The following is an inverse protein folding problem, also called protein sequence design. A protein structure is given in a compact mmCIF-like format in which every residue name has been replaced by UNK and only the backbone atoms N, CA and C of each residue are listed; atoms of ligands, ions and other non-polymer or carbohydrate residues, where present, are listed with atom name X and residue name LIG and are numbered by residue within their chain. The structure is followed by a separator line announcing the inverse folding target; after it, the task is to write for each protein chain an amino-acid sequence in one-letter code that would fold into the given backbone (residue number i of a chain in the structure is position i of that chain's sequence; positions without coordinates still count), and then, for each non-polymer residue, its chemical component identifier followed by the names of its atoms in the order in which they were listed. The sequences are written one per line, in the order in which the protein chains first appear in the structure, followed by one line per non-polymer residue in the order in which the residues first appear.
data_IF_220724001901
#
_entry.id   IF_220724001901
#
_cell.length_a   1.000
_cell.length_b   1.000
_cell.length_c   1.000
_cell.angle_alpha   90.00
_cell.angle_beta   90.00
_cell.angle_gamma   90.00
#
_symmetry.space_group_name_H-M   'P 1'
#
loop_
_entity.id
_entity.type
_entity.pdbx_description
1 polymer ?
#
# COMPACT_ATOMS: atom_id res chain seq x y z
N UNK A 1 -1.02 -54.88 -13.67
CA UNK A 1 -0.93 -53.41 -12.55
C UNK A 1 -1.53 -52.38 -13.55
N UNK A 2 -2.33 -51.48 -12.37
CA UNK A 2 -3.49 -50.75 -12.83
C UNK A 2 -3.06 -49.37 -12.54
N UNK A 3 -3.11 -48.57 -13.91
CA UNK A 3 -3.10 -47.00 -13.40
C UNK A 3 -2.16 -46.21 -13.17
N UNK A 4 -0.94 -45.52 -13.54
CA UNK A 4 -0.45 -44.70 -13.46
C UNK A 4 -0.76 -43.59 -13.45
N UNK A 5 -0.52 -42.44 -11.99
CA UNK A 5 -1.61 -41.60 -11.92
C UNK A 5 -0.26 -40.51 -11.94
N UNK A 6 0.85 -40.61 -11.74
CA UNK A 6 1.92 -39.39 -11.76
C UNK A 6 1.95 -38.90 -13.32
N UNK A 7 1.63 -37.75 -13.72
CA UNK A 7 1.75 -37.13 -14.85
C UNK A 7 3.19 -36.74 -15.06
N UNK A 8 3.81 -37.04 -16.23
CA UNK A 8 5.55 -36.65 -16.42
C UNK A 8 6.65 -37.64 -15.88
N UNK A 9 6.24 -38.38 -15.69
CA UNK A 9 7.11 -39.38 -14.87
C UNK A 9 7.75 -40.00 -16.36
N UNK A 10 8.77 -40.29 -15.87
CA UNK A 10 10.22 -41.00 -17.41
C UNK A 10 9.94 -42.29 -17.10
N UNK A 11 9.83 -43.42 -17.75
CA UNK A 11 10.24 -44.93 -17.52
C UNK A 11 10.94 -45.13 -18.59
N UNK A 12 12.12 -46.44 -17.67
CA UNK A 12 12.99 -46.78 -18.73
C UNK A 12 12.11 -48.52 -18.72
N UNK A 13 12.21 -48.57 -20.04
CA UNK A 13 12.48 -50.39 -20.08
C UNK A 13 13.21 -51.07 -21.07
N UNK A 14 13.65 -52.15 -20.95
CA UNK A 14 14.43 -53.18 -21.60
C UNK A 14 13.91 -53.37 -22.80
N UNK A 15 13.72 -53.27 -24.12
CA UNK A 15 12.91 -53.98 -24.97
C UNK A 15 13.93 -54.82 -26.06
N UNK A 16 13.88 -55.72 -26.26
CA UNK A 16 14.62 -56.60 -27.05
C UNK A 16 16.23 -56.31 -26.72
N UNK A 17 16.51 -56.52 -25.61
CA UNK A 17 17.72 -56.01 -25.48
C UNK A 17 18.16 -54.40 -25.53
N UNK A 18 17.16 -53.42 -26.04
CA UNK A 18 17.76 -51.92 -26.21
C UNK A 18 16.87 -51.22 -25.14
N UNK A 19 17.51 -50.49 -24.66
CA UNK A 19 16.40 -49.12 -23.82
C UNK A 19 15.98 -48.08 -23.85
N UNK A 20 14.40 -48.65 -23.84
CA UNK A 20 13.56 -47.32 -24.64
C UNK A 20 13.00 -46.52 -23.02
N UNK A 21 12.76 -44.96 -23.56
CA UNK A 21 12.01 -44.31 -22.54
C UNK A 21 10.69 -44.21 -22.84
N UNK A 22 9.64 -43.85 -21.77
CA UNK A 22 8.24 -43.33 -21.73
C UNK A 22 7.77 -42.33 -20.93
N UNK A 23 7.41 -41.56 -21.15
CA UNK A 23 6.57 -40.47 -20.30
C UNK A 23 5.22 -40.50 -20.07
N UNK A 24 4.72 -40.40 -19.18
CA UNK A 24 3.70 -40.79 -18.65
C UNK A 24 2.34 -39.55 -19.08
N UNK A 25 1.49 -39.40 -19.93
CA UNK A 25 0.48 -38.35 -20.57
C UNK A 25 -0.81 -38.65 -20.10
N UNK A 26 -1.69 -38.24 -19.36
CA UNK A 26 -2.57 -38.58 -19.29
C UNK A 26 -3.10 -40.08 -19.21
N UNK A 27 -2.30 -40.72 -18.55
CA UNK A 27 -2.25 -41.90 -18.18
C UNK A 27 -1.65 -43.13 -19.21
N UNK A 28 -1.16 -42.46 -20.32
CA UNK A 28 -0.83 -43.17 -21.23
C UNK A 28 0.80 -43.17 -21.55
N UNK A 29 1.00 -44.12 -21.48
CA UNK A 29 2.91 -44.06 -21.69
C UNK A 29 3.42 -43.64 -23.74
N UNK A 30 3.53 -42.52 -23.32
CA UNK A 30 4.30 -42.34 -25.03
C UNK A 30 5.91 -42.21 -25.15
N UNK A 31 6.44 -42.69 -26.23
CA UNK A 31 7.78 -43.08 -26.59
C UNK A 31 8.37 -41.36 -26.46
N UNK A 32 9.54 -40.80 -25.19
CA UNK A 32 9.81 -40.01 -24.72
C UNK A 32 11.50 -39.64 -25.78
N UNK A 33 11.90 -40.69 -26.41
CA UNK A 33 12.95 -40.80 -26.60
C UNK A 33 13.12 -39.21 -27.55
N UNK A 34 13.59 -38.11 -27.68
CA UNK A 34 13.90 -37.34 -28.44
C UNK A 34 14.93 -38.08 -30.10
N UNK A 35 14.55 -37.56 -31.10
CA UNK A 35 14.85 -38.26 -32.31
C UNK A 35 16.46 -38.24 -32.38
N UNK A 36 16.88 -37.09 -32.07
CA UNK A 36 18.66 -36.97 -32.20
C UNK A 36 19.13 -36.07 -30.86
N UNK A 37 20.52 -36.44 -30.47
CA UNK A 37 21.07 -35.36 -29.39
C UNK A 37 21.09 -34.07 -30.43
N UNK A 38 20.97 -32.93 -29.43
CA UNK A 38 20.74 -31.21 -29.75
C UNK A 38 22.26 -30.69 -28.94
N UNK A 39 22.47 -29.62 -29.87
CA UNK A 39 23.73 -28.88 -28.61
C UNK A 39 23.31 -27.74 -28.77
N UNK A 40 23.05 -27.20 -27.88
CA UNK A 40 22.04 -25.68 -27.90
C UNK A 40 22.97 -25.02 -27.19
N UNK A 41 22.94 -23.38 -27.81
CA UNK A 41 23.86 -22.10 -27.20
C UNK A 41 22.59 -21.13 -26.75
N UNK A 42 22.79 -20.36 -25.88
CA UNK A 42 22.14 -19.59 -25.21
C UNK A 42 22.50 -19.19 -23.70
N UNK A 43 21.76 -17.62 -22.85
CA UNK A 43 22.62 -17.65 -22.05
C UNK A 43 23.24 -18.11 -20.55
N UNK A 44 23.01 -19.63 -20.40
CA UNK A 44 23.15 -20.59 -19.63
C UNK A 44 24.32 -20.94 -20.08
N UNK A 45 24.58 -20.80 -20.83
CA UNK A 45 26.11 -21.97 -22.05
C UNK A 45 25.58 -22.31 -22.77
N UNK A 46 26.04 -24.22 -23.48
CA UNK A 46 26.23 -24.57 -24.50
C UNK A 46 25.48 -25.71 -23.90
N UNK A 47 24.21 -26.32 -24.01
CA UNK A 47 23.67 -28.09 -23.60
C UNK A 47 23.81 -28.14 -24.69
N UNK A 48 24.53 -29.46 -24.41
CA UNK A 48 24.46 -30.73 -25.30
C UNK A 48 23.71 -31.94 -25.09
N UNK A 49 22.16 -32.51 -25.49
CA UNK A 49 21.69 -33.77 -25.00
C UNK A 49 22.02 -34.68 -25.68
N UNK A 50 21.88 -35.99 -24.92
CA UNK A 50 22.35 -37.23 -25.02
C UNK A 50 21.08 -37.92 -26.25
N UNK A 51 19.80 -36.86 -26.28
CA UNK A 51 18.52 -37.30 -27.13
C UNK A 51 17.68 -38.09 -26.49
N UNK A 52 17.79 -38.19 -25.14
CA UNK A 52 17.33 -39.02 -24.26
C UNK A 52 16.87 -38.38 -22.90
N UNK A 53 17.92 -38.28 -22.04
CA UNK A 53 16.96 -37.54 -20.81
C UNK A 53 18.62 -36.82 -19.78
N UNK A 54 19.68 -37.00 -20.12
CA UNK A 54 21.20 -36.48 -19.98
C UNK A 54 21.28 -35.54 -20.59
N UNK A 55 21.66 -34.47 -20.03
CA UNK A 55 22.47 -33.45 -20.95
C UNK A 55 23.71 -32.60 -19.90
N UNK A 56 24.77 -32.65 -21.00
CA UNK A 56 25.98 -31.07 -20.41
C UNK A 56 25.83 -30.10 -20.48
N UNK A 57 26.26 -29.26 -19.57
CA UNK A 57 25.80 -27.84 -19.92
C UNK A 57 27.12 -27.08 -19.77
N UNK A 58 27.80 -26.63 -20.38
CA UNK A 58 29.21 -25.94 -20.44
C UNK A 58 29.40 -24.27 -20.02
N UNK A 59 29.63 -23.80 -19.49
CA UNK A 59 29.82 -22.63 -19.57
C UNK A 59 31.15 -22.00 -18.51
N UNK A 60 31.70 -20.76 -19.39
CA UNK A 60 32.68 -20.28 -18.80
C UNK A 60 33.97 -21.36 -18.28
N UNK A 61 33.92 -21.90 -19.26
CA UNK A 61 34.94 -23.45 -18.60
C UNK A 61 34.36 -24.43 -17.73
N UNK A 62 33.08 -24.07 -17.10
CA UNK A 62 32.88 -25.29 -16.16
C UNK A 62 31.74 -26.16 -17.42
N UNK A 63 31.68 -27.59 -16.82
CA UNK A 63 30.79 -28.54 -16.97
C UNK A 63 29.97 -29.06 -16.04
N UNK A 64 28.98 -29.21 -16.09
CA UNK A 64 27.86 -29.71 -15.19
C UNK A 64 27.18 -30.87 -16.14
N UNK A 65 26.80 -31.55 -15.49
CA UNK A 65 25.94 -32.75 -16.37
C UNK A 65 24.97 -33.15 -15.49
N UNK A 66 23.61 -33.12 -15.98
CA UNK A 66 22.56 -33.01 -15.28
C UNK A 66 21.19 -33.81 -16.04
N UNK A 67 20.10 -33.72 -15.87
CA UNK A 67 18.99 -34.12 -16.84
C UNK A 67 18.39 -33.30 -17.42
N UNK A 68 17.63 -33.89 -18.29
CA UNK A 68 17.08 -32.90 -18.69
C UNK A 68 15.32 -33.62 -19.51
N UNK A 69 14.32 -32.71 -19.61
CA UNK A 69 12.97 -33.50 -20.28
C UNK A 69 12.62 -32.53 -21.35
N UNK A 70 12.32 -33.04 -22.62
CA UNK A 70 11.38 -32.41 -23.80
C UNK A 70 9.86 -32.24 -23.82
N UNK A 71 9.09 -31.26 -23.80
CA UNK A 71 7.83 -31.21 -24.43
C UNK A 71 7.32 -30.15 -25.89
N UNK A 72 7.51 -31.08 -26.91
CA UNK A 72 7.63 -30.07 -28.25
C UNK A 72 8.75 -29.06 -28.26
N UNK A 73 8.65 -28.08 -28.12
CA UNK A 73 9.44 -26.73 -27.80
C UNK A 73 10.01 -26.67 -26.77
N UNK A 74 9.58 -27.00 -25.92
CA UNK A 74 10.37 -26.82 -24.33
C UNK A 74 11.16 -28.01 -23.88
N UNK A 75 12.22 -27.23 -23.32
CA UNK A 75 12.98 -28.17 -22.77
C UNK A 75 13.92 -28.02 -21.43
N UNK A 76 13.08 -28.25 -20.17
CA UNK A 76 13.12 -28.12 -19.02
C UNK A 76 14.51 -29.49 -18.81
N UNK A 77 15.37 -27.98 -17.68
CA UNK A 77 16.92 -28.80 -17.71
C UNK A 77 16.74 -28.30 -15.74
N UNK A 78 17.97 -29.25 -15.36
CA UNK A 78 18.04 -28.69 -13.50
C UNK A 78 19.64 -28.29 -13.83
N UNK A 79 19.69 -27.06 -13.34
CA UNK A 79 21.37 -25.96 -12.79
C UNK A 79 21.65 -26.30 -11.31
N UNK A 80 22.34 -26.96 -10.93
CA UNK A 80 22.59 -26.18 -9.42
C UNK A 80 21.57 -26.96 -8.97
N UNK A 81 20.74 -27.97 -8.71
CA UNK A 81 19.42 -28.11 -8.03
C UNK A 81 18.49 -27.18 -8.40
N UNK A 82 18.31 -25.69 -9.27
CA UNK A 82 17.45 -25.14 -10.21
C UNK A 82 16.91 -25.58 -11.26
N UNK A 83 15.53 -25.57 -11.28
CA UNK A 83 14.97 -26.09 -12.58
C UNK A 83 14.80 -24.80 -13.68
N UNK A 84 14.95 -24.93 -14.83
CA UNK A 84 15.17 -23.77 -15.89
C UNK A 84 14.47 -24.23 -16.99
N UNK A 85 13.39 -23.90 -17.45
CA UNK A 85 12.38 -24.21 -18.44
C UNK A 85 13.00 -23.20 -20.11
N UNK A 86 13.17 -23.71 -21.48
CA UNK A 86 14.32 -23.03 -22.22
C UNK A 86 12.63 -22.92 -23.12
N UNK A 87 12.95 -22.26 -24.16
CA UNK A 87 12.37 -22.78 -25.55
C UNK A 87 13.31 -22.94 -26.56
N UNK A 88 13.85 -24.06 -26.86
CA UNK A 88 14.62 -24.49 -28.24
C UNK A 88 13.83 -24.43 -29.36
N UNK A 89 15.02 -23.39 -30.31
CA UNK A 89 14.83 -23.41 -31.32
C UNK A 89 15.52 -24.50 -32.27
N UNK A 90 15.55 -25.55 -32.55
CA UNK A 90 16.38 -26.29 -33.45
C UNK A 90 16.84 -25.93 -34.78
N UNK A 91 16.13 -24.79 -35.82
CA UNK A 91 16.48 -24.27 -36.50
C UNK A 91 17.83 -23.72 -36.39
N UNK A 92 17.94 -22.81 -35.36
CA UNK A 92 19.30 -22.16 -34.68
C UNK A 92 19.94 -22.88 -34.06
N UNK A 93 19.89 -23.67 -33.66
CA UNK A 93 20.09 -24.68 -32.74
C UNK A 93 20.87 -23.48 -30.99
N UNK A 94 19.66 -22.46 -30.96
CA UNK A 94 19.75 -21.65 -29.79
C UNK A 94 18.75 -22.12 -29.25
N UNK A 95 18.86 -21.26 -27.94
CA UNK A 95 17.99 -21.73 -26.43
C UNK A 95 17.42 -20.48 -26.20
N UNK A 96 16.09 -19.90 -25.73
CA UNK A 96 16.02 -18.96 -24.66
C UNK A 96 15.51 -19.27 -23.35
N UNK A 97 16.06 -18.88 -22.46
CA UNK A 97 15.39 -19.20 -21.15
C UNK A 97 14.53 -19.05 -20.50
N UNK A 98 13.26 -19.64 -19.95
CA UNK A 98 12.07 -18.90 -20.29
C UNK A 98 12.15 -18.74 -18.26
N UNK A 99 11.92 -17.89 -18.16
CA UNK A 99 11.29 -17.54 -16.87
C UNK A 99 9.80 -17.73 -16.42
N UNK A 100 9.21 -18.54 -17.32
CA UNK A 100 7.62 -18.94 -17.59
C UNK A 100 7.68 -20.28 -17.64
N UNK A 101 6.54 -21.07 -16.75
CA UNK A 101 6.03 -22.45 -16.52
C UNK A 101 4.89 -22.60 -17.57
N UNK A 102 5.24 -23.52 -18.78
CA UNK A 102 3.95 -23.91 -18.85
C UNK A 102 2.54 -24.67 -17.89
N UNK A 103 1.41 -24.08 -18.16
CA UNK A 103 0.71 -24.01 -17.44
C UNK A 103 -0.49 -23.20 -17.56
N UNK A 104 -1.89 -23.68 -16.59
CA UNK A 104 -2.90 -22.80 -16.00
C UNK A 104 -2.67 -21.57 -15.33
N UNK A 105 -3.03 -20.60 -15.84
CA UNK A 105 -3.76 -19.41 -14.76
C UNK A 105 -4.68 -19.01 -14.88
N UNK A 106 -5.63 -18.51 -13.59
CA UNK A 106 -6.58 -18.32 -13.46
C UNK A 106 -6.49 -17.22 -12.80
N UNK A 107 -7.46 -15.98 -12.88
CA UNK A 107 -7.57 -14.68 -11.87
C UNK A 107 -8.30 -13.56 -12.59
N UNK A 108 -8.25 -12.48 -12.10
CA UNK A 108 -9.78 -11.39 -12.08
C UNK A 108 -8.93 -9.91 -12.90
N UNK A 109 -9.56 -9.29 -13.11
CA UNK A 109 -9.41 -8.12 -13.73
C UNK A 109 -9.01 -6.84 -12.83
N UNK A 110 -7.98 -6.52 -12.14
CA UNK A 110 -7.45 -4.91 -11.16
C UNK A 110 -8.59 -3.80 -11.31
N UNK A 111 -9.67 -4.09 -12.18
CA UNK A 111 -10.18 -3.14 -11.20
C UNK A 111 -11.77 -3.28 -10.63
N UNK A 112 -12.53 -2.43 -10.42
CA UNK A 112 -13.52 -2.80 -9.63
C UNK A 112 -14.92 -3.57 -10.32
N UNK A 113 -14.66 -4.48 -11.54
CA UNK A 113 -15.21 -5.03 -12.44
C UNK A 113 -14.48 -6.58 -11.96
N UNK A 114 -15.50 -7.75 -11.02
CA UNK A 114 -15.11 -8.97 -11.40
C UNK A 114 -14.98 -9.49 -13.06
N UNK A 115 -14.32 -9.55 -13.26
CA UNK A 115 -14.31 -10.21 -14.66
C UNK A 115 -12.62 -11.23 -14.54
N UNK A 116 -12.82 -12.82 -14.73
CA UNK A 116 -12.82 -13.47 -14.25
C UNK A 116 -11.72 -13.71 -15.91
N UNK A 117 -10.74 -14.43 -15.87
CA UNK A 117 -9.80 -14.64 -17.06
C UNK A 117 -9.10 -15.67 -16.63
N UNK A 118 -8.64 -16.73 -17.86
CA UNK A 118 -7.88 -17.86 -17.70
C UNK A 118 -6.79 -17.65 -19.12
N UNK A 119 -5.68 -18.31 -18.54
CA UNK A 119 -4.69 -18.13 -19.60
C UNK A 119 -3.97 -19.35 -19.73
N UNK A 120 -3.85 -20.01 -20.55
CA UNK A 120 -3.28 -21.67 -20.70
C UNK A 120 -1.79 -21.22 -21.92
N UNK A 121 -0.98 -21.76 -21.29
CA UNK A 121 0.20 -21.93 -21.80
C UNK A 121 0.55 -23.22 -22.36
N UNK A 122 0.47 -23.36 -23.73
CA UNK A 122 0.74 -24.84 -24.10
C UNK A 122 2.04 -25.25 -24.04
N UNK A 123 2.09 -26.58 -24.24
CA UNK A 123 3.36 -27.56 -24.62
C UNK A 123 4.59 -26.83 -25.07
N UNK A 124 4.25 -26.47 -26.15
CA UNK A 124 4.72 -25.86 -27.68
C UNK A 124 4.78 -24.23 -27.22
N UNK A 125 4.87 -23.63 -26.02
CA UNK A 125 4.80 -22.40 -25.25
C UNK A 125 3.53 -21.69 -25.94
N UNK A 126 2.56 -21.82 -26.72
CA UNK A 126 1.56 -20.88 -26.82
C UNK A 126 0.60 -20.71 -26.28
N UNK A 127 -0.41 -19.54 -26.22
CA UNK A 127 -0.92 -18.79 -25.42
C UNK A 127 -2.18 -18.92 -25.88
N UNK A 128 -3.31 -19.69 -25.05
CA UNK A 128 -4.81 -19.45 -25.26
C UNK A 128 -5.56 -18.80 -24.19
N UNK A 129 -6.07 -17.17 -24.20
CA UNK A 129 -6.95 -17.02 -23.56
C UNK A 129 -8.47 -17.40 -23.56
N UNK A 130 -9.20 -17.30 -22.45
CA UNK A 130 -10.82 -18.17 -22.59
C UNK A 130 -11.70 -17.31 -22.66
N UNK A 131 -12.00 -16.05 -21.76
CA UNK A 131 -12.67 -14.61 -21.76
C UNK A 131 -12.13 -13.68 -22.41
N UNK A 132 -11.66 -13.95 -23.64
CA UNK A 132 -11.88 -12.99 -24.51
C UNK A 132 -11.84 -13.62 -25.99
N UNK A 133 -11.97 -13.05 -26.98
CA UNK A 133 -12.18 -13.63 -28.86
C UNK A 133 -10.40 -12.83 -29.12
N UNK A 134 -9.94 -14.47 -29.10
CA UNK A 134 -8.78 -14.51 -29.73
C UNK A 134 -7.46 -13.95 -29.70
N UNK A 135 -6.60 -15.13 -29.25
CA UNK A 135 -5.47 -14.04 -29.56
C UNK A 135 -4.07 -14.96 -29.30
N UNK A 136 -2.99 -15.62 -29.81
CA UNK A 136 -1.54 -15.81 -29.82
C UNK A 136 -0.39 -14.98 -28.61
N UNK A 137 0.59 -15.90 -28.10
CA UNK A 137 1.11 -15.67 -27.27
C UNK A 137 2.74 -15.40 -28.16
N UNK A 138 3.73 -14.29 -27.78
CA UNK A 138 4.79 -13.98 -28.38
C UNK A 138 5.92 -13.82 -27.23
N UNK A 139 6.94 -14.32 -27.13
CA UNK A 139 8.12 -14.16 -26.23
C UNK A 139 8.63 -12.92 -26.61
N UNK A 140 9.59 -12.05 -25.73
CA UNK A 140 9.95 -11.08 -25.83
C UNK A 140 11.90 -11.43 -25.34
N UNK A 141 12.61 -10.67 -25.89
CA UNK A 141 14.10 -11.06 -25.51
C UNK A 141 14.15 -10.36 -24.13
N UNK A 142 13.51 -9.67 -23.12
CA UNK A 142 13.78 -9.31 -21.98
C UNK A 142 12.58 -9.90 -20.88
N UNK A 143 12.42 -11.22 -21.06
CA UNK A 143 11.98 -11.80 -20.30
C UNK A 143 10.65 -11.87 -20.30
N UNK A 144 9.71 -10.98 -20.80
CA UNK A 144 8.58 -10.83 -20.69
C UNK A 144 8.05 -11.51 -22.35
N UNK A 145 6.57 -11.85 -22.34
CA UNK A 145 5.91 -12.13 -23.35
C UNK A 145 4.76 -11.40 -23.59
N UNK A 146 4.53 -11.23 -24.59
CA UNK A 146 3.32 -10.41 -25.32
C UNK A 146 2.23 -10.90 -26.05
N UNK A 147 1.08 -10.54 -26.13
CA UNK A 147 -0.22 -10.88 -26.15
C UNK A 147 -0.79 -9.74 -26.81
N UNK A 148 -1.30 -9.41 -28.31
CA UNK A 148 -2.41 -8.55 -29.07
C UNK A 148 -1.50 -7.45 -28.50
N UNK A 149 -0.69 -7.47 -28.41
CA UNK A 149 0.13 -5.92 -27.40
C UNK A 149 0.28 -5.46 -26.04
N UNK A 150 -0.11 -6.69 -24.92
CA UNK A 150 0.15 -6.45 -23.79
C UNK A 150 1.52 -7.03 -23.10
N UNK A 151 1.44 -6.05 -21.69
CA UNK A 151 2.92 -6.86 -21.24
C UNK A 151 2.57 -7.73 -20.45
N UNK A 152 3.21 -8.50 -20.14
CA UNK A 152 3.27 -9.90 -18.68
C UNK A 152 4.03 -9.76 -17.55
N UNK A 153 4.30 -9.80 -16.78
CA UNK A 153 4.89 -9.98 -15.30
C UNK A 153 4.68 -10.92 -14.79
N UNK A 154 6.07 -11.56 -14.28
CA UNK A 154 6.03 -12.49 -13.34
C UNK A 154 6.12 -12.58 -12.02
N UNK A 155 5.96 -13.23 -11.16
CA UNK A 155 6.60 -13.58 -9.94
C UNK A 155 7.87 -14.57 -9.85
N UNK A 156 8.86 -14.32 -9.13
CA UNK A 156 10.41 -15.07 -9.35
C UNK A 156 10.20 -16.49 -8.89
N UNK A 157 8.92 -16.99 -8.32
CA UNK A 157 8.62 -18.94 -8.36
C UNK A 157 7.52 -19.54 -9.54
N UNK A 158 6.98 -17.67 -10.20
CA UNK A 158 6.21 -18.31 -11.84
C UNK A 158 4.78 -18.52 -10.95
N UNK A 159 4.34 -18.39 -10.25
CA UNK A 159 2.97 -18.50 -9.91
C UNK A 159 1.54 -17.65 -10.34
N UNK A 160 2.60 -16.21 -9.97
CA UNK A 160 1.45 -15.40 -10.60
C UNK A 160 2.04 -14.46 -11.67
N UNK A 161 1.45 -13.94 -12.11
CA UNK A 161 1.33 -13.42 -13.65
C UNK A 161 0.57 -11.83 -13.55
N UNK A 162 0.89 -10.91 -13.68
CA UNK A 162 0.40 -9.71 -13.82
C UNK A 162 0.18 -9.53 -15.59
N UNK A 163 -0.99 -9.65 -16.06
CA UNK A 163 -1.10 -9.37 -17.51
C UNK A 163 -2.05 -7.32 -17.63
N UNK A 164 -1.27 -6.79 -18.31
CA UNK A 164 -1.65 -5.37 -19.17
C UNK A 164 -2.23 -5.57 -20.35
N UNK A 165 -3.57 -5.39 -20.73
CA UNK A 165 -4.00 -4.57 -21.93
C UNK A 165 -4.36 -3.50 -21.73
N UNK A 166 -3.97 -2.60 -23.07
CA UNK A 166 -4.28 -1.07 -23.07
C UNK A 166 -5.21 -0.54 -22.23
N UNK A 167 -6.09 -1.09 -21.89
CA UNK A 167 -7.15 -0.39 -20.56
C UNK A 167 -7.07 -1.21 -19.42
N UNK A 168 -6.97 -2.26 -19.16
CA UNK A 168 -7.08 -3.03 -18.44
C UNK A 168 -6.07 -3.99 -17.74
N UNK A 169 -6.18 -3.88 -15.92
CA UNK A 169 -4.88 -5.05 -15.79
C UNK A 169 -5.20 -5.85 -14.99
N UNK A 170 -4.54 -7.39 -15.48
CA UNK A 170 -5.37 -8.70 -15.26
C UNK A 170 -4.26 -8.75 -13.78
N UNK A 171 -4.42 -9.83 -12.68
CA UNK A 171 -3.55 -10.53 -12.02
C UNK A 171 -3.94 -11.89 -11.91
N UNK A 172 -3.42 -12.88 -12.26
CA UNK A 172 -3.46 -14.53 -12.23
C UNK A 172 -2.60 -15.13 -11.63
N UNK A 173 -3.10 -16.41 -11.10
CA UNK A 173 -2.45 -16.91 -10.31
C UNK A 173 -2.49 -18.84 -10.66
N UNK A 174 -1.03 -19.38 -10.66
CA UNK A 174 -1.06 -21.04 -11.45
C UNK A 174 -1.67 -21.76 -10.13
N UNK A 175 -2.07 -21.06 -9.03
CA UNK A 175 -1.98 -21.70 -7.04
C UNK A 175 -4.30 -22.31 -7.14
N UNK A 176 -4.44 -21.61 -8.40
CA UNK A 176 -5.95 -21.40 -8.05
C UNK A 176 -6.25 -22.73 -9.46
N UNK A 177 -6.91 -23.73 -8.47
CA UNK A 177 -7.34 -25.11 -9.46
C UNK A 177 -8.70 -25.21 -10.07
N UNK A 178 -9.48 -24.22 -9.47
CA UNK A 178 -10.89 -24.69 -10.28
C UNK A 178 -11.40 -23.23 -11.16
N UNK A 179 -11.63 -23.25 -12.24
CA UNK A 179 -12.11 -22.98 -13.06
C UNK A 179 -13.64 -22.42 -13.53
N UNK A 180 -14.22 -21.15 -12.73
CA UNK A 180 -15.62 -21.11 -12.46
C UNK A 180 -15.71 -19.57 -12.27
N UNK A 181 -16.37 -18.93 -13.18
CA UNK A 181 -17.11 -17.04 -12.37
C UNK A 181 -17.10 -16.88 -10.98
N UNK A 182 -17.65 -18.35 -10.67
CA UNK A 182 -17.66 -18.04 -9.03
C UNK A 182 -16.45 -18.15 -7.93
N UNK A 183 -15.66 -19.19 -8.53
CA UNK A 183 -14.42 -19.57 -7.83
C UNK A 183 -13.58 -18.83 -7.55
N UNK A 184 -13.15 -17.35 -8.48
CA UNK A 184 -11.96 -16.81 -8.37
C UNK A 184 -12.79 -15.40 -7.09
N UNK A 185 -12.00 -15.07 -6.54
CA UNK A 185 -11.87 -13.35 -6.26
C UNK A 185 -10.72 -12.57 -5.84
N UNK A 186 -10.69 -11.26 -6.01
CA UNK A 186 -9.94 -10.41 -5.89
C UNK A 186 -10.16 -9.11 -5.26
N UNK A 187 -10.02 -8.71 -4.08
CA UNK A 187 -9.74 -7.65 -3.53
C UNK A 187 -8.85 -6.43 -3.38
N UNK A 188 -9.21 -5.45 -4.18
CA UNK A 188 -8.29 -4.13 -4.22
C UNK A 188 -8.20 -3.19 -3.33
N UNK A 189 -6.94 -2.38 -3.08
CA UNK A 189 -7.22 -1.13 -2.18
C UNK A 189 -6.54 -0.41 -3.16
N UNK A 190 -6.14 1.20 -2.98
CA UNK A 190 -5.19 2.08 -3.48
C UNK A 190 -6.21 2.77 -5.30
N UNK A 191 -7.60 1.73 -5.41
CA UNK A 191 -7.90 2.61 -6.88
C UNK A 191 -8.52 3.44 -6.53
N UNK A 192 -8.72 4.93 -7.35
CA UNK A 192 -9.07 6.04 -7.61
C UNK A 192 -10.40 5.51 -8.47
N UNK A 193 -11.89 5.92 -7.85
CA UNK A 193 -13.13 5.52 -8.72
C UNK A 193 -12.94 4.29 -9.10
N UNK A 194 -12.30 3.19 -8.89
CA UNK A 194 -12.44 1.63 -9.28
C UNK A 194 -11.19 1.18 -10.48
N UNK A 195 -10.82 2.41 -10.93
CA UNK A 195 -9.92 2.25 -12.18
C UNK A 195 -8.27 2.78 -11.82
N UNK A 196 -7.47 1.59 -12.33
CA UNK A 196 -6.09 1.69 -12.04
C UNK A 196 -5.52 2.81 -12.72
N UNK A 197 -5.18 3.98 -12.63
CA UNK A 197 -4.55 5.22 -13.22
C UNK A 197 -2.86 5.14 -13.01
N UNK A 198 -2.59 5.73 -14.36
CA UNK A 198 -0.90 5.33 -14.21
C UNK A 198 -0.45 6.13 -13.37
N UNK A 199 0.18 5.43 -12.33
CA UNK A 199 0.93 6.43 -11.10
C UNK A 199 0.26 5.97 -9.54
N UNK A 200 -0.53 5.43 -9.98
CA UNK A 200 -1.47 4.74 -8.51
C UNK A 200 -0.94 3.50 -7.91
N UNK A 201 -1.32 3.82 -6.46
CA UNK A 201 -0.03 2.59 -5.74
C UNK A 201 -1.66 1.13 -5.66
N UNK A 202 -1.59 0.29 -5.92
CA UNK A 202 -2.06 -0.77 -5.23
C UNK A 202 -1.65 -2.03 -5.00
N UNK A 203 -3.06 -2.55 -3.79
CA UNK A 203 -2.62 -3.99 -3.60
C UNK A 203 -3.87 -4.58 -3.97
N UNK A 204 -3.82 -5.98 -4.55
CA UNK A 204 -4.06 -6.90 -4.36
C UNK A 204 -4.02 -7.82 -5.01
N UNK A 205 -5.03 -8.69 -4.32
CA UNK A 205 -4.97 -10.20 -3.62
C UNK A 205 -5.78 -11.43 -4.51
N UNK A 206 -5.50 -12.71 -4.67
CA UNK A 206 -6.28 -13.39 -4.95
C UNK A 206 -6.46 -14.57 -4.38
N UNK A 207 -8.09 -14.83 -4.43
CA UNK A 207 -8.25 -15.97 -3.59
C UNK A 207 -9.26 -17.01 -4.23
N UNK A 208 -9.55 -18.19 -3.47
CA UNK A 208 -10.40 -19.50 -4.46
C UNK A 208 -11.49 -19.34 -4.00
N UNK A 209 -12.70 -18.46 -4.77
CA UNK A 209 -14.24 -18.06 -4.17
C UNK A 209 -15.19 -19.07 -3.50
N UNK A 210 -14.64 -20.21 -3.66
CA UNK A 210 -15.49 -20.88 -3.49
C UNK A 210 -15.96 -21.19 -1.87
N UNK A 211 -15.50 -20.42 -0.86
CA UNK A 211 -16.14 -20.24 0.06
C UNK A 211 -15.61 -18.94 0.98
N UNK A 212 -17.11 -18.14 1.18
CA UNK A 212 -16.50 -16.53 1.77
C UNK A 212 -15.25 -16.07 3.14
N UNK A 213 -14.15 -16.86 2.90
CA UNK A 213 -13.59 -16.19 4.24
C UNK A 213 -11.91 -15.91 3.56
N UNK A 214 -11.59 -15.15 5.18
CA UNK A 214 -10.46 -14.43 4.41
C UNK A 214 -9.33 -15.41 4.65
N UNK A 215 -9.46 -16.93 5.17
CA UNK A 215 -7.95 -17.68 5.28
C UNK A 215 -7.80 -18.20 4.04
N UNK A 216 -8.10 -17.85 2.53
CA UNK A 216 -7.64 -18.03 1.38
C UNK A 216 -7.28 -16.96 0.32
N UNK A 217 -6.47 -16.15 0.63
CA UNK A 217 -5.50 -15.22 0.51
C UNK A 217 -4.37 -16.52 -0.21
N UNK A 218 -4.25 -16.49 -1.53
CA UNK A 218 -3.15 -17.26 -2.02
C UNK A 218 -2.08 -16.25 -2.48
N UNK A 219 -2.20 -15.98 -3.13
CA UNK A 219 -1.31 -14.69 -3.28
C UNK A 219 -1.48 -13.16 -3.65
N UNK A 220 -0.74 -12.21 -3.70
CA UNK A 220 -0.84 -10.71 -3.64
C UNK A 220 0.10 -10.40 -4.46
N UNK A 221 -0.22 -9.26 -5.09
CA UNK A 221 0.78 -7.94 -5.65
C UNK A 221 0.58 -6.66 -5.13
N UNK A 222 2.14 -6.06 -4.87
CA UNK A 222 2.13 -4.59 -4.46
C UNK A 222 2.40 -3.98 -5.61
N UNK A 223 1.97 -2.75 -5.95
CA UNK A 223 2.01 -1.38 -7.72
C UNK A 223 2.74 -0.68 -6.63
N UNK A 224 3.67 0.27 -6.57
CA UNK A 224 4.45 1.38 -6.10
C UNK A 224 4.12 2.31 -6.74
N UNK A 225 3.37 2.40 -7.91
CA UNK A 225 3.21 3.74 -9.42
C UNK A 225 4.07 3.36 -10.18
N UNK A 226 5.32 2.73 -10.18
CA UNK A 226 6.28 2.39 -10.81
C UNK A 226 6.35 1.14 -11.31
N UNK A 227 6.69 -0.02 -10.05
CA UNK A 227 7.41 -1.42 -10.12
C UNK A 227 6.44 -1.97 -9.37
N UNK A 228 6.27 -3.17 -9.82
CA UNK A 228 5.86 -4.75 -9.21
C UNK A 228 6.65 -5.34 -8.29
N UNK A 229 5.86 -5.45 -7.16
CA UNK A 229 6.60 -5.98 -6.14
C UNK A 229 5.54 -7.43 -5.45
N UNK A 230 5.87 -8.62 -6.12
CA UNK A 230 5.13 -9.98 -5.86
C UNK A 230 5.58 -10.41 -3.93
N UNK A 231 4.23 -10.57 -3.56
CA UNK A 231 4.32 -11.75 -2.28
C UNK A 231 3.00 -12.03 -1.94
N UNK A 232 2.73 -11.67 -0.19
CA UNK A 232 1.34 -12.53 0.16
C UNK A 232 1.17 -11.74 1.35
N UNK A 233 0.42 -11.90 1.69
CA UNK A 233 -0.19 -10.98 3.29
C UNK A 233 -0.42 -11.90 4.13
N UNK A 234 0.23 -11.38 5.16
CA UNK A 234 0.35 -11.91 6.49
C UNK A 234 -0.78 -11.97 7.33
N UNK A 235 -0.70 -13.20 7.93
CA UNK A 235 -2.06 -13.73 8.65
C UNK A 235 -3.37 -13.50 8.17
N UNK A 236 -3.54 -13.94 6.87
CA UNK A 236 -5.16 -13.61 6.40
C UNK A 236 -5.60 -12.19 6.27
N UNK A 237 -5.08 -10.95 6.81
CA UNK A 237 -5.83 -9.97 7.14
C UNK A 237 -6.72 -9.62 6.15
N UNK A 238 -7.77 -8.87 5.78
CA UNK A 238 -8.78 -9.18 4.57
C UNK A 238 -8.19 -7.94 4.19
N UNK A 239 -8.13 -7.67 2.71
CA UNK A 239 -7.66 -6.31 2.15
C UNK A 239 -9.12 -5.26 2.19
N UNK A 240 -9.84 -4.92 3.51
CA UNK A 240 -11.02 -4.21 3.35
C UNK A 240 -10.85 -2.34 2.94
N UNK A 241 -11.70 -1.85 2.82
CA UNK A 241 -12.18 -0.37 2.38
C UNK A 241 -11.59 0.82 3.32
N UNK A 242 -11.82 0.22 4.78
CA UNK A 242 -12.34 0.75 6.01
C UNK A 242 -10.95 1.14 7.29
N UNK A 243 -9.78 1.61 6.39
CA UNK A 243 -8.99 1.95 7.40
C UNK A 243 -8.48 1.30 7.87
N UNK A 244 -8.24 0.22 7.05
CA UNK A 244 -7.31 -1.33 7.71
C UNK A 244 -5.79 -1.27 7.66
N UNK A 245 -5.21 -1.62 8.28
CA UNK A 245 -4.13 -1.78 8.59
C UNK A 245 -3.31 -3.69 7.98
N UNK A 246 -2.68 -3.53 6.95
CA UNK A 246 -2.06 -5.10 6.79
C UNK A 246 -0.68 -5.04 6.62
N UNK A 247 -0.19 -6.51 6.03
CA UNK A 247 0.90 -6.37 6.41
C UNK A 247 1.52 -7.27 5.22
N UNK A 248 2.38 -6.52 4.23
CA UNK A 248 2.70 -7.68 2.67
C UNK A 248 3.58 -7.95 2.80
N UNK A 249 4.13 -9.20 2.79
CA UNK A 249 5.47 -10.03 2.80
C UNK A 249 5.88 -9.98 1.23
N UNK A 250 6.57 -9.52 0.98
CA UNK A 250 7.67 -9.78 -0.40
C UNK A 250 7.96 -11.29 -0.65
N UNK A 251 8.07 -11.27 -1.56
CA UNK A 251 8.87 -12.92 -1.92
C UNK A 251 10.10 -13.61 -1.15
N UNK A 252 10.86 -12.35 -0.58
CA UNK A 252 12.11 -12.32 -0.51
C UNK A 252 12.06 -12.04 1.19
N UNK A 253 11.10 -12.20 1.38
CA UNK A 253 10.75 -11.86 3.12
C UNK A 253 10.76 -10.57 3.55
N UNK A 254 10.57 -9.77 2.78
CA UNK A 254 10.11 -8.19 3.76
C UNK A 254 9.36 -8.12 3.57
N UNK A 255 8.89 -7.40 5.17
CA UNK A 255 7.90 -7.10 5.46
C UNK A 255 7.35 -5.88 5.36
N UNK A 256 6.47 -5.18 4.79
CA UNK A 256 5.70 -3.90 4.49
C UNK A 256 4.48 -3.53 5.07
N UNK A 257 4.35 -2.95 6.07
CA UNK A 257 2.85 -2.35 6.91
C UNK A 257 2.29 -1.66 5.74
N UNK A 258 1.20 -1.49 5.69
CA UNK A 258 0.47 -1.14 4.70
C UNK A 258 -0.78 -0.37 5.32
N UNK A 259 -1.07 0.34 5.18
CA UNK A 259 -2.85 0.95 5.48
C UNK A 259 -3.51 1.36 4.24
N UNK A 260 -4.52 1.25 4.24
CA UNK A 260 -5.85 1.74 3.28
C UNK A 260 -6.08 2.73 4.35
N UNK A 261 -6.39 4.04 3.49
CA UNK A 261 -6.93 5.51 3.85
C UNK A 261 -8.09 5.66 2.91
N UNK A 262 -9.01 4.86 2.96
CA UNK A 262 -10.29 5.36 2.56
C UNK A 262 -10.01 5.25 1.23
N UNK A 263 -9.20 4.05 0.70
CA UNK A 263 -9.18 3.96 -0.46
C UNK A 263 -7.53 4.54 -1.76
N UNK A 264 -7.19 5.37 -0.31
CA UNK A 264 -5.50 5.52 -1.11
C UNK A 264 -4.94 4.78 0.00
N UNK A 265 -4.22 3.83 -0.92
CA UNK A 265 -2.74 3.05 0.33
C UNK A 265 -1.52 3.97 0.44
N UNK A 266 -1.21 3.69 1.72
CA UNK A 266 0.42 3.89 2.29
C UNK A 266 1.10 3.23 2.82
N UNK A 267 2.16 3.14 2.18
CA UNK A 267 3.31 1.85 3.15
C UNK A 267 3.40 2.74 4.27
N UNK A 268 3.05 2.37 5.82
CA UNK A 268 3.44 2.85 6.66
C UNK A 268 5.01 2.08 6.74
N UNK A 269 6.07 3.15 6.82
CA UNK A 269 7.08 3.00 6.69
C UNK A 269 7.78 2.66 8.27
N UNK A 270 7.83 1.52 8.67
CA UNK A 270 8.65 1.26 9.51
C UNK A 270 9.69 1.85 10.33
N UNK A 271 10.08 2.80 11.36
CA UNK A 271 11.15 3.33 11.84
C UNK A 271 10.87 3.01 13.41
N UNK A 272 10.57 1.97 13.84
CA UNK A 272 10.30 1.62 15.34
C UNK A 272 11.71 1.26 15.93
N UNK A 273 11.62 0.89 17.16
CA UNK A 273 13.23 0.65 17.33
C UNK A 273 13.32 1.96 18.47
N UNK A 274 14.93 1.63 19.08
CA UNK A 274 15.22 2.33 19.52
C UNK A 274 16.75 2.96 19.21
N UNK A 275 16.76 4.27 19.17
CA UNK A 275 17.82 5.61 18.46
C UNK A 275 18.88 5.87 19.73
N UNK A 276 20.33 5.81 19.85
CA UNK A 276 21.26 6.66 20.26
C UNK A 276 21.40 8.05 19.80
N UNK A 277 21.77 9.41 20.39
CA UNK A 277 21.69 10.55 19.95
C UNK A 277 23.49 10.30 19.36
N UNK A 278 23.17 11.32 18.21
CA UNK A 278 24.70 11.14 18.04
C UNK A 278 25.88 12.52 18.49
N UNK A 279 24.68 13.38 18.94
CA UNK A 279 25.65 14.91 19.36
C UNK A 279 25.79 14.81 20.71
N UNK A 280 27.43 14.34 20.57
CA UNK A 280 28.48 14.82 22.14
C UNK A 280 27.72 15.94 22.83
N UNK A 281 27.62 17.05 22.35
CA UNK A 281 27.29 18.61 23.25
C UNK A 281 26.10 18.66 23.23
N UNK A 282 24.89 18.36 22.50
CA UNK A 282 23.71 18.45 22.72
C UNK A 282 23.26 17.55 22.70
N UNK A 283 23.16 16.13 23.21
CA UNK A 283 22.84 14.53 23.54
C UNK A 283 21.52 14.62 24.33
N UNK A 284 20.59 14.96 23.33
CA UNK A 284 18.99 14.34 23.93
C UNK A 284 18.24 13.42 24.09
N UNK A 285 19.25 12.45 24.69
CA UNK A 285 18.98 11.27 25.06
C UNK A 285 18.77 10.14 24.35
N UNK A 286 17.65 8.81 24.42
CA UNK A 286 17.47 8.01 23.93
C UNK A 286 16.43 8.28 23.51
N UNK A 287 16.02 8.10 22.08
CA UNK A 287 14.63 7.77 21.14
C UNK A 287 14.18 6.91 20.63
N UNK A 288 12.93 6.77 21.42
CA UNK A 288 12.64 5.05 21.41
C UNK A 288 11.00 5.54 20.44
N UNK A 289 10.86 4.84 19.41
CA UNK A 289 9.78 4.76 19.16
C UNK A 289 8.91 3.42 18.52
N UNK A 290 7.80 3.49 18.67
CA UNK A 290 6.69 2.40 18.47
C UNK A 290 5.61 2.54 17.28
N UNK A 291 5.69 1.29 16.78
CA UNK A 291 4.62 1.41 15.73
C UNK A 291 3.50 2.30 15.47
N UNK A 292 2.92 2.86 16.33
CA UNK A 292 1.62 3.54 16.21
C UNK A 292 1.64 4.66 16.25
N UNK A 293 3.43 5.61 15.97
CA UNK A 293 3.29 6.73 15.87
C UNK A 293 3.56 7.48 17.28
N UNK A 294 3.75 6.84 18.19
CA UNK A 294 3.85 7.37 19.67
C UNK A 294 5.52 6.67 20.05
N UNK A 295 6.08 7.67 20.75
CA UNK A 295 7.51 6.91 21.15
C UNK A 295 8.04 7.88 22.51
N UNK A 296 8.62 7.79 22.74
CA UNK A 296 9.92 8.62 24.08
C UNK A 296 11.03 8.89 23.71
N UNK A 297 11.69 10.73 23.87
CA UNK A 297 12.94 11.17 23.37
C UNK A 297 12.79 11.37 24.88
N UNK A 298 14.40 10.97 25.64
CA UNK A 298 14.75 10.88 27.03
C UNK A 298 13.69 10.57 27.59
N UNK A 299 13.02 9.61 27.92
CA UNK A 299 11.56 9.51 28.88
C UNK A 299 10.82 10.28 28.33
N UNK A 300 10.13 11.24 27.86
CA UNK A 300 9.99 12.23 27.34
C UNK A 300 9.13 11.62 26.08
N UNK A 301 7.50 12.18 27.00
CA UNK A 301 6.17 11.47 25.57
C UNK A 301 6.66 12.33 24.43
N UNK A 302 6.93 11.39 23.27
CA UNK A 302 6.84 11.86 21.78
C UNK A 302 5.51 11.72 21.07
N UNK A 303 4.82 12.29 20.14
CA UNK A 303 4.22 11.72 18.99
C UNK A 303 5.31 11.64 17.69
N UNK A 304 5.18 11.07 16.59
CA UNK A 304 5.61 11.30 15.47
C UNK A 304 4.97 11.03 14.19
N UNK A 305 5.49 11.34 13.16
CA UNK A 305 5.67 11.49 11.62
C UNK A 305 6.64 11.04 10.80
N UNK A 306 6.05 10.01 10.14
CA UNK A 306 7.30 9.36 8.99
C UNK A 306 7.33 9.73 7.39
N UNK A 307 8.64 11.07 7.22
CA UNK A 307 8.73 11.42 6.24
C UNK A 307 9.12 10.39 5.45
N UNK A 308 10.09 9.65 5.78
CA UNK A 308 10.97 8.61 5.31
C UNK A 308 11.85 7.64 5.97
N UNK A 309 12.26 6.80 5.77
CA UNK A 309 13.11 5.68 6.24
C UNK A 309 13.95 6.47 7.32
N UNK A 310 14.64 7.26 6.53
CA UNK A 310 15.65 8.42 7.05
C UNK A 310 15.55 9.30 7.88
N UNK A 311 13.85 9.98 7.59
CA UNK A 311 13.73 11.34 8.37
C UNK A 311 12.26 10.94 8.81
N UNK A 312 12.16 11.85 10.06
CA UNK A 312 10.98 11.79 10.69
C UNK A 312 10.75 13.00 11.08
N UNK A 313 9.26 13.34 11.65
CA UNK A 313 8.93 14.70 12.48
C UNK A 313 8.40 14.14 13.70
N UNK A 314 8.61 14.58 14.90
CA UNK A 314 8.79 14.28 16.32
C UNK A 314 8.38 15.43 16.72
N UNK A 315 6.76 14.69 18.17
CA UNK A 315 6.71 16.82 18.40
C UNK A 315 6.74 16.05 19.99
N UNK A 316 7.38 17.13 20.80
CA UNK A 316 7.40 16.89 22.30
C UNK A 316 6.77 18.20 22.89
N UNK A 317 5.46 18.01 22.98
CA UNK A 317 4.86 18.68 23.49
C UNK A 317 4.74 20.10 22.23
N UNK A 318 5.43 21.53 23.09
CA UNK A 318 5.24 22.52 21.51
C UNK A 318 6.33 22.57 20.97
N UNK A 319 7.24 21.36 21.16
CA UNK A 319 8.41 21.45 20.39
C UNK A 319 8.42 20.30 19.07
N UNK A 320 8.89 20.94 17.58
CA UNK A 320 8.91 19.86 16.80
C UNK A 320 10.59 19.92 16.38
N UNK A 321 10.84 18.29 16.40
CA UNK A 321 12.39 18.03 15.73
C UNK A 321 11.79 17.83 14.25
N UNK A 322 13.08 17.77 13.31
CA UNK A 322 13.32 16.98 12.29
C UNK A 322 14.27 16.29 13.00
N UNK A 323 14.46 14.90 12.64
CA UNK A 323 15.30 13.72 13.10
C UNK A 323 15.82 13.09 11.89
N UNK A 324 17.34 12.88 11.63
CA UNK A 324 17.68 11.77 11.04
C UNK A 324 18.11 11.04 11.13
N UNK A 325 17.40 9.09 10.81
CA UNK A 325 17.93 7.96 11.28
C UNK A 325 18.96 7.60 10.66
N UNK A 326 19.57 6.77 11.44
CA UNK A 326 20.87 5.90 10.26
C UNK A 326 21.23 5.05 11.59
N UNK A 327 22.01 3.62 11.07
CA UNK A 327 22.27 2.56 11.99
C UNK A 327 21.97 2.53 13.07
N UNK A 328 20.76 2.59 13.68
CA UNK A 328 20.00 3.00 15.42
C UNK A 328 20.83 3.83 16.02
N UNK A 329 21.51 4.81 15.12
CA UNK A 329 21.27 6.44 15.75
C UNK A 329 20.46 7.05 14.65
N UNK A 330 20.40 8.70 15.92
CA UNK A 330 19.74 9.66 15.40
C UNK A 330 20.66 11.26 15.36
N UNK A 331 20.17 11.95 14.99
CA UNK A 331 20.93 13.36 14.69
C UNK A 331 19.08 14.61 14.62
N UNK A 332 19.37 15.44 15.76
CA UNK A 332 18.30 16.45 15.34
C UNK A 332 18.45 17.54 14.50
N UNK A 333 18.01 17.67 13.18
CA UNK A 333 18.61 18.45 12.52
C UNK A 333 17.86 19.65 12.18
N UNK A 334 16.73 19.87 13.02
CA UNK A 334 15.76 21.23 12.73
C UNK A 334 14.99 21.22 14.52
N UNK A 335 14.88 22.23 14.80
CA UNK A 335 14.05 22.36 16.27
C UNK A 335 12.97 23.96 15.96
N UNK A 336 11.73 23.60 15.80
CA UNK A 336 10.57 24.32 15.95
C UNK A 336 9.81 24.48 16.86
N UNK A 337 10.10 25.35 18.09
CA UNK A 337 9.44 25.39 19.26
C UNK A 337 7.84 26.77 18.72
N UNK A 338 6.82 25.87 19.41
CA UNK A 338 5.76 26.61 18.75
C UNK A 338 6.04 27.78 20.21
N UNK A 339 5.37 28.99 19.96
CA UNK A 339 5.61 30.24 20.30
C UNK A 339 3.94 30.61 20.90
N UNK A 340 3.39 30.06 22.05
CA UNK A 340 2.14 30.51 22.16
C UNK A 340 1.81 32.07 22.73
N UNK A 341 0.84 32.69 21.89
CA UNK A 341 0.64 34.04 23.05
C UNK A 341 0.65 34.35 24.45
N UNK A 342 0.50 35.53 25.00
CA UNK A 342 -0.06 35.55 26.64
C UNK A 342 -0.80 34.57 27.14
N UNK A 343 -1.99 34.45 25.99
CA UNK A 343 -3.44 34.38 26.58
C UNK A 343 -3.75 33.15 26.90
N UNK A 344 -2.78 32.31 26.12
CA UNK A 344 -3.33 31.03 25.84
C UNK A 344 -2.96 30.26 27.17
N UNK A 345 -4.11 29.14 27.88
CA UNK A 345 -4.72 28.62 28.64
C UNK A 345 -5.57 29.17 29.06
N UNK A 346 -6.14 30.78 28.78
CA UNK A 346 -7.34 31.45 29.34
C UNK A 346 -8.45 31.28 29.26
N UNK A 347 -9.30 31.91 29.39
CA UNK A 347 -10.50 31.82 29.37
C UNK A 347 -11.22 33.03 29.37
N UNK A 348 -12.21 33.70 28.42
CA UNK A 348 -12.43 34.62 28.55
C UNK A 348 -13.97 34.73 28.38
N UNK A 349 -15.26 35.65 28.60
CA UNK A 349 -16.35 35.70 28.79
C UNK A 349 -16.50 37.04 27.99
N UNK A 350 -17.54 36.77 27.19
CA UNK A 350 -18.42 38.08 26.69
C UNK A 350 -19.98 37.80 26.05
N UNK A 351 -20.50 38.18 25.75
CA UNK A 351 -21.71 38.27 24.84
C UNK A 351 -21.70 38.71 23.38
N UNK A 352 -23.10 37.54 23.44
CA UNK A 352 -23.52 37.73 21.42
C UNK A 352 -25.15 37.94 21.73
N UNK A 353 -25.55 38.40 21.04
CA UNK A 353 -27.11 38.87 20.88
C UNK A 353 -27.34 37.45 19.61
N UNK A 354 -28.72 37.06 19.96
CA UNK A 354 -29.48 35.94 18.70
C UNK A 354 -30.80 36.80 18.53
N UNK A 355 -31.00 36.87 17.36
CA UNK A 355 -32.42 37.04 16.62
C UNK A 355 -32.98 35.96 16.90
N UNK A 356 -34.45 35.94 16.80
CA UNK A 356 -35.35 35.19 16.88
C UNK A 356 -36.23 34.79 15.24
N UNK A 357 -35.76 34.45 14.42
CA UNK A 357 -36.53 34.44 13.22
C UNK A 357 -37.56 34.44 13.11
N UNK A 358 -38.23 33.70 13.85
CA UNK A 358 -39.84 33.45 14.42
C UNK A 358 -40.42 34.21 14.56
N UNK A 359 -40.12 35.11 15.51
CA UNK A 359 -40.71 36.09 15.98
C UNK A 359 -41.23 37.26 15.45
N UNK A 360 -43.00 37.68 15.61
CA UNK A 360 -43.41 38.83 15.24
C UNK A 360 -43.01 40.36 15.49
N UNK A 361 -42.30 40.63 16.65
CA UNK A 361 -41.30 40.91 16.92
C UNK A 361 -40.16 40.59 17.10
N UNK A 362 -38.85 41.84 16.37
CA UNK A 362 -37.63 40.96 16.35
C UNK A 362 -36.84 41.45 17.82
N UNK A 363 -37.06 40.28 18.65
CA UNK A 363 -36.53 40.45 20.03
C UNK A 363 -34.76 39.88 20.04
N UNK A 364 -34.07 40.97 20.24
CA UNK A 364 -32.70 40.26 20.49
C UNK A 364 -32.67 39.25 22.02
N UNK A 365 -32.30 38.57 21.92
CA UNK A 365 -31.76 37.92 22.64
C UNK A 365 -30.42 38.25 23.37
N UNK A 366 -29.91 38.20 24.27
CA UNK A 366 -28.39 38.30 24.58
C UNK A 366 -28.19 36.90 25.36
N UNK A 367 -27.11 36.32 24.96
CA UNK A 367 -26.38 35.12 25.47
C UNK A 367 -24.81 35.58 25.58
N UNK A 368 -24.65 34.77 27.03
CA UNK A 368 -23.47 34.59 27.35
C UNK A 368 -22.55 34.18 26.92
N UNK A 369 -21.38 34.08 26.01
CA UNK A 369 -20.43 33.85 25.29
C UNK A 369 -19.22 33.53 25.86
N UNK A 370 -18.11 32.16 25.53
CA UNK A 370 -16.89 31.82 26.17
C UNK A 370 -16.15 31.61 25.14
N UNK A 371 -14.65 31.57 25.69
CA UNK A 371 -13.67 31.58 24.47
C UNK A 371 -12.57 31.03 25.62
N UNK A 372 -12.06 29.67 25.59
CA UNK A 372 -10.80 29.28 25.81
C UNK A 372 -9.79 28.99 24.99
N UNK A 373 -8.62 29.46 25.14
CA UNK A 373 -7.43 28.96 24.46
C UNK A 373 -6.99 27.75 25.08
N UNK A 374 -6.48 26.95 23.86
CA UNK A 374 -5.89 25.49 24.60
C UNK A 374 -4.22 26.61 25.26
N UNK A 375 -3.70 25.47 26.28
CA UNK A 375 -2.43 25.87 26.37
C UNK A 375 -1.22 25.45 26.16
N UNK A 376 -1.46 24.26 25.09
CA UNK A 376 -0.80 23.76 24.27
C UNK A 376 -0.67 23.95 22.77
N UNK A 377 -1.85 24.41 22.07
CA UNK A 377 -2.02 24.36 20.73
C UNK A 377 -2.67 25.83 20.44
N UNK A 378 -1.90 26.11 19.08
CA UNK A 378 -3.26 27.31 18.46
C UNK A 378 -4.59 27.20 18.42
N UNK A 379 -5.27 26.37 19.19
CA UNK A 379 -6.59 25.98 19.43
C UNK A 379 -7.34 26.53 20.07
N UNK A 380 -8.66 27.09 19.71
CA UNK A 380 -9.43 28.14 21.09
C UNK A 380 -10.88 26.85 20.78
N UNK A 381 -11.56 26.96 21.80
CA UNK A 381 -13.19 26.34 21.98
C UNK A 381 -13.99 27.64 22.18
N UNK A 382 -14.76 27.85 21.74
CA UNK A 382 -16.20 28.90 21.52
C UNK A 382 -17.32 28.40 21.35
N UNK A 383 -18.15 28.68 22.85
CA UNK A 383 -19.72 28.54 22.68
C UNK A 383 -20.24 29.74 23.47
N UNK A 384 -21.38 29.66 23.12
CA UNK A 384 -23.08 30.40 23.38
C UNK A 384 -23.98 29.66 23.36
N UNK A 385 -24.90 30.28 24.14
CA UNK A 385 -26.24 29.85 24.48
C UNK A 385 -26.37 28.91 26.11
N UNK A 386 -27.54 28.52 26.23
CA UNK A 386 -27.85 27.69 27.56
C UNK A 386 -27.01 26.53 27.27
N UNK A 387 -26.40 26.40 28.75
CA UNK A 387 -25.15 25.41 29.33
C UNK A 387 -23.73 25.97 29.10
N UNK A 388 -23.57 26.74 28.50
CA UNK A 388 -22.30 27.67 28.24
C UNK A 388 -21.59 28.19 29.48
N UNK A 389 -20.29 27.84 29.91
CA UNK A 389 -20.35 28.51 31.47
C UNK A 389 -18.79 28.40 31.34
N UNK A 390 -18.08 29.40 32.69
CA UNK A 390 -16.81 29.12 32.46
C UNK A 390 -16.20 27.29 32.97
N UNK A 391 -16.90 27.11 33.45
CA UNK A 391 -16.72 25.04 33.85
C UNK A 391 -17.05 24.77 32.62
N UNK A 392 -17.46 24.77 31.39
CA UNK A 392 -17.92 23.54 30.70
C UNK A 392 -18.25 24.66 29.30
N UNK A 393 -16.81 25.56 29.09
CA UNK A 393 -17.10 26.10 27.75
C UNK A 393 -17.46 25.56 26.64
N UNK A 394 -17.71 24.40 26.24
CA UNK A 394 -17.83 23.25 25.13
C UNK A 394 -19.41 22.92 25.42
N UNK A 395 -20.04 23.61 26.53
CA UNK A 395 -21.55 23.26 26.85
C UNK A 395 -22.64 23.88 26.13
N UNK A 396 -22.29 24.74 25.48
CA UNK A 396 -23.26 25.85 24.65
C UNK A 396 -24.43 25.23 23.45
N UNK A 397 -25.56 25.15 23.55
CA UNK A 397 -26.55 24.57 22.96
C UNK A 397 -26.63 25.30 21.35
N UNK A 398 -26.16 26.50 21.29
CA UNK A 398 -27.11 26.86 20.13
C UNK A 398 -25.74 27.56 19.00
N UNK A 399 -24.35 28.14 19.71
CA UNK A 399 -22.93 27.82 19.13
C UNK A 399 -22.09 27.20 19.41
N UNK A 400 -21.47 26.57 19.34
CA UNK A 400 -20.71 25.27 19.70
C UNK A 400 -19.45 24.95 18.87
N UNK A 401 -17.80 25.63 18.67
CA UNK A 401 -16.74 25.27 18.07
C UNK A 401 -16.14 24.64 19.12
N UNK A 402 -15.37 23.92 18.98
CA UNK A 402 -14.32 23.13 19.86
C UNK A 402 -13.14 23.12 18.97
N UNK A 403 -11.85 23.00 19.84
CA UNK A 403 -10.48 22.86 19.54
C UNK A 403 -10.04 23.30 17.74
N UNK A 404 -10.93 24.75 17.83
CA UNK A 404 -10.81 25.47 16.56
C UNK A 404 -9.49 26.21 16.51
N UNK A 405 -8.57 25.99 15.07
CA UNK A 405 -7.50 26.32 15.20
C UNK A 405 -7.60 28.01 14.91
N UNK A 406 -6.57 29.29 15.32
CA UNK A 406 -6.56 30.21 15.30
C UNK A 406 -5.34 30.94 14.61
N UNK A 407 -5.09 31.84 13.76
CA UNK A 407 -4.02 32.71 13.77
C UNK A 407 -4.12 33.73 14.46
N UNK A 408 -2.56 34.15 14.98
CA UNK A 408 -2.13 35.47 15.93
C UNK A 408 -1.14 36.12 15.35
N UNK A 409 -1.30 37.61 14.96
CA UNK A 409 -0.51 38.08 14.25
C UNK A 409 -0.42 39.44 16.16
N UNK A 410 1.32 39.48 16.15
CA UNK A 410 1.94 39.99 17.30
C UNK A 410 1.97 41.36 16.89
N UNK A 411 1.92 41.73 15.84
CA UNK A 411 1.70 43.09 15.20
C UNK A 411 0.70 43.73 15.51
N UNK A 412 -0.18 43.25 15.08
CA UNK A 412 -1.34 43.94 15.00
C UNK A 412 -2.55 43.54 16.23
N UNK A 413 -1.89 42.37 16.77
CA UNK A 413 -2.66 41.74 17.72
C UNK A 413 -4.11 41.22 17.80
N UNK A 414 -4.09 40.78 16.12
CA UNK A 414 -4.99 40.35 15.93
C UNK A 414 -5.84 38.92 15.78
N UNK A 415 -6.09 38.01 16.46
CA UNK A 415 -6.62 36.87 16.24
C UNK A 415 -8.08 36.61 15.57
N UNK A 416 -7.51 35.52 14.15
CA UNK A 416 -8.08 35.30 13.63
C UNK A 416 -8.49 33.80 13.57
N UNK A 417 -10.09 33.37 13.55
CA UNK A 417 -10.83 32.18 13.70
C UNK A 417 -11.95 32.03 13.06
N UNK A 418 -12.09 30.84 12.49
CA UNK A 418 -13.04 30.36 11.49
C UNK A 418 -14.57 29.87 12.90
N UNK A 419 -15.37 30.55 12.94
CA UNK A 419 -16.69 29.80 13.94
C UNK A 419 -18.05 29.62 12.58
N UNK A 420 -18.72 28.25 13.04
CA UNK A 420 -19.46 27.47 11.84
C UNK A 420 -18.95 28.05 10.87
N UNK A 421 -17.78 27.96 9.80
CA UNK A 421 -17.49 28.65 8.76
C UNK A 421 -17.59 30.34 8.43
N UNK A 422 -17.60 30.95 9.49
CA UNK A 422 -17.45 32.86 9.43
C UNK A 422 -16.70 32.56 10.05
N UNK A 423 -15.69 33.33 9.38
CA UNK A 423 -14.65 34.21 9.70
C UNK A 423 -14.45 35.29 10.92
N UNK A 424 -13.85 35.31 12.14
CA UNK A 424 -14.23 36.66 13.55
C UNK A 424 -13.00 36.45 13.41
N UNK A 425 -12.64 37.96 13.22
CA UNK A 425 -11.34 38.67 13.88
C UNK A 425 -11.92 39.08 15.33
N UNK A 426 -10.48 39.35 16.58
CA UNK A 426 -10.73 39.64 17.73
C UNK A 426 -9.45 40.64 17.64
N UNK A 427 -9.24 41.52 17.85
CA UNK A 427 -8.15 42.36 18.34
C UNK A 427 -8.02 42.29 20.46
N UNK A 428 -6.62 41.34 20.28
CA UNK A 428 -6.19 41.14 21.83
C UNK A 428 -5.90 42.98 22.30
N UNK A 429 -6.22 43.01 23.62
CA UNK A 429 -5.86 44.03 24.38
C UNK A 429 -4.99 43.64 25.80
N UNK A 430 -3.83 43.84 25.97
CA UNK A 430 -3.04 42.67 26.84
C UNK A 430 -2.96 43.17 28.18
N UNK A 431 -3.04 44.61 28.05
CA UNK A 431 -3.35 45.57 29.05
C UNK A 431 -4.65 45.80 29.93
N UNK A 432 -5.87 45.30 29.11
CA UNK A 432 -6.98 45.03 29.77
C UNK A 432 -7.52 43.56 29.88
N UNK A 433 -6.32 42.79 29.64
CA UNK A 433 -7.12 41.35 29.30
C UNK A 433 -8.38 41.11 28.57
N UNK A 434 -8.22 41.62 27.43
CA UNK A 434 -9.90 41.84 26.71
C UNK A 434 -9.67 41.62 25.04
N UNK A 435 -10.77 40.96 24.47
CA UNK A 435 -10.80 40.35 23.92
C UNK A 435 -12.15 40.95 22.50
N UNK A 436 -11.60 42.15 21.74
CA UNK A 436 -12.80 42.81 20.92
C UNK A 436 -12.92 42.29 19.70
N UNK A 437 -14.29 42.15 19.47
CA UNK A 437 -14.80 42.17 17.77
C UNK A 437 -13.93 42.80 16.72
N UNK A 438 -13.64 43.11 15.40
CA UNK A 438 -13.08 43.47 14.55
C UNK A 438 -13.94 44.43 13.85
N UNK A 439 -15.32 43.44 13.31
CA UNK A 439 -16.09 43.49 12.30
C UNK A 439 -17.55 43.06 13.13
N UNK A 440 -18.25 43.37 13.06
CA UNK A 440 -19.81 42.52 13.38
C UNK A 440 -20.22 41.03 12.35
N UNK A 441 -20.58 39.76 12.55
CA UNK A 441 -20.47 38.68 11.75
C UNK A 441 -21.75 37.90 12.38
N UNK A 442 -22.42 37.57 11.19
CA UNK A 442 -23.45 37.54 11.54
C UNK A 442 -23.02 35.75 11.22
N UNK A 443 -23.77 34.61 12.10
CA UNK A 443 -23.51 33.52 12.13
C UNK A 443 -25.22 32.91 12.97
N UNK A 444 -25.61 32.53 11.50
CA UNK A 444 -26.72 31.54 11.76
C UNK A 444 -27.88 32.41 12.76
N UNK A 445 -28.07 33.41 12.43
CA UNK A 445 -29.29 34.73 13.45
C UNK A 445 -28.10 35.02 14.76
N UNK A 446 -26.99 34.44 15.02
CA UNK A 446 -25.82 34.82 15.69
C UNK A 446 -25.31 35.75 15.94
N UNK A 447 -25.21 37.27 16.43
CA UNK A 447 -24.73 38.33 16.12
C UNK A 447 -23.12 38.51 17.01
N UNK A 448 -21.75 38.35 16.79
CA UNK A 448 -20.68 39.07 17.24
C UNK A 448 -20.52 40.76 17.02
N UNK A 449 -20.88 41.43 18.16
CA UNK A 449 -20.90 43.07 17.82
C UNK A 449 -19.81 43.45 17.85
N UNK A 450 -19.00 44.63 17.69
CA UNK A 450 -17.99 45.44 18.05
C UNK A 450 -18.21 45.80 18.87
N UNK A 451 -19.29 46.16 19.73
CA UNK A 451 -19.64 47.26 20.59
C UNK A 451 -18.57 46.92 21.77
N UNK A 452 -18.11 47.72 22.66
CA UNK A 452 -17.47 47.71 23.83
C UNK A 452 -18.04 46.92 25.25
N UNK A 453 -19.39 46.73 25.68
CA UNK A 453 -19.86 45.77 26.20
C UNK A 453 -20.16 44.42 25.30
N UNK A 454 -19.93 43.94 24.60
CA UNK A 454 -19.83 42.73 24.04
C UNK A 454 -18.31 42.41 23.56
N UNK A 455 -17.37 43.06 24.42
CA UNK A 455 -15.87 42.75 24.35
C UNK A 455 -15.90 41.42 25.19
N UNK A 456 -15.03 40.61 24.96
CA UNK A 456 -14.41 39.15 25.72
C UNK A 456 -13.50 39.51 27.01
N UNK A 457 -13.65 39.38 28.49
CA UNK A 457 -12.92 39.80 29.05
C UNK A 457 -12.42 38.41 29.66
N UNK A 458 -11.05 38.14 30.25
CA UNK A 458 -10.49 37.49 30.77
C UNK A 458 -11.02 36.89 32.15
N UNK A 459 -11.10 35.67 32.27
CA UNK A 459 -12.00 35.22 33.56
C UNK A 459 -10.68 35.12 34.46
N UNK A 460 -11.18 35.22 35.88
CA UNK A 460 -9.90 35.13 36.97
C UNK A 460 -8.92 33.70 37.13
#
# INVERSE_FOLDING_TARGET
MTSFTDEGAIFKATINGEDKYFINRNGLLTDYSTTNPLTLTGSLGTIATDGICNATVTKDGNTIDTTYSIDGESLTIIIDGKEHTLKVDTTTNTYQELKFSAGLYIGGKVSSSHSYYKMQLTTDFKGKWESGSNSAITFNDDQTFTFSSYKVLLSDNKDLALVRDSSNTYLLSKDITTYSASSVGMEIVGLTNGTLKTGEKFVADIYDANTSSSSLVKKAVYFDGTNYVFGSIKNNTAIDTKGTSFIFVTEDNHEISMKNNNGALEIAIDVSGTYTDTDTENNHGELILSNDGTGTLNNVAITYEVTSKDVITVKEGNTTYTISLANSTYTITNTEALTLPAFAGQTFQGKIDYVDEYSEEYDTVRYDAYIKFSSSEKTLSFSAGDGASASNVEGGEYLNNKNVEYTYDETSKEITVALNGHAVVFVYDSTKNTLTPKSQVDIESFFIRTYPDYAFTKLA
#
